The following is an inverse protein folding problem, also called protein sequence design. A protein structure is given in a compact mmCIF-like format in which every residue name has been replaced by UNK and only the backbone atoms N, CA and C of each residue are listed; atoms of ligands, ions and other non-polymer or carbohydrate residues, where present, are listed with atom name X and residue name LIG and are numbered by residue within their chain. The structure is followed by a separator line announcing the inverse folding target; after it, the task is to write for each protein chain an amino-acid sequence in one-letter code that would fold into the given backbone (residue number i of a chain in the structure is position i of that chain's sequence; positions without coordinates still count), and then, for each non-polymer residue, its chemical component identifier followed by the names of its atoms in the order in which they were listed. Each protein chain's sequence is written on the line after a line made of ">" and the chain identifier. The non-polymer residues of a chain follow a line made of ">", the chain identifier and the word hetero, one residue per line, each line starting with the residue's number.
data_IF_271264851893
#
_entry.id   IF_271264851893
#
_cell.length_a   1.000
_cell.length_b   1.000
_cell.length_c   1.000
_cell.angle_alpha   90.00
_cell.angle_beta   90.00
_cell.angle_gamma   90.00
#
_symmetry.space_group_name_H-M   'P 1'
#
loop_
_entity.id
_entity.type
_entity.pdbx_description
1 polymer ?
#
# COMPACT_ATOMS: atom_id res chain seq x y z
N UNK A 1 1.46 -4.31 25.88
CA UNK A 1 2.25 -3.76 25.71
C UNK A 1 3.71 -3.32 26.29
N UNK A 2 4.15 -4.14 27.80
CA UNK A 2 5.34 -4.54 27.98
C UNK A 2 6.42 -5.38 27.09
N UNK A 3 5.84 -6.76 26.33
CA UNK A 3 6.81 -7.28 25.81
C UNK A 3 7.31 -6.51 24.23
N UNK A 4 5.95 -5.72 23.96
CA UNK A 4 6.28 -4.80 22.72
C UNK A 4 7.50 -3.98 23.14
N UNK A 5 7.40 -3.15 23.99
CA UNK A 5 8.70 -2.62 24.53
C UNK A 5 9.95 -3.36 24.94
N UNK A 6 9.80 -4.57 25.32
CA UNK A 6 11.26 -5.61 25.61
C UNK A 6 11.61 -6.08 24.39
N UNK A 7 10.61 -6.24 23.14
CA UNK A 7 11.14 -6.59 21.71
C UNK A 7 11.72 -5.22 20.98
N UNK A 8 11.20 -3.95 21.37
CA UNK A 8 12.12 -2.69 20.41
C UNK A 8 13.36 -2.31 21.37
N UNK A 9 13.41 -2.72 22.62
CA UNK A 9 14.86 -2.45 23.49
C UNK A 9 15.66 -3.58 22.88
N UNK A 10 15.30 -4.82 23.25
CA UNK A 10 15.94 -6.13 22.90
C UNK A 10 16.61 -5.68 20.93
N UNK A 11 15.76 -5.64 20.11
CA UNK A 11 15.69 -5.42 19.06
C UNK A 11 17.11 -3.86 18.64
N UNK A 12 16.85 -2.32 19.13
CA UNK A 12 17.64 -1.65 19.66
C UNK A 12 19.29 -1.89 20.26
N UNK A 13 19.06 -2.84 21.11
CA UNK A 13 20.49 -3.71 21.77
C UNK A 13 20.99 -4.09 20.65
N UNK A 14 20.56 -5.30 20.32
CA UNK A 14 21.07 -6.12 18.98
C UNK A 14 21.99 -5.73 17.66
N UNK A 15 21.05 -4.31 17.33
CA UNK A 15 21.65 -3.30 16.40
C UNK A 15 22.69 -2.50 16.93
N UNK A 16 22.68 -2.22 18.26
CA UNK A 16 24.45 -1.28 18.48
C UNK A 16 25.60 -2.37 18.31
N UNK A 17 25.19 -3.47 18.43
CA UNK A 17 26.28 -4.49 18.74
C UNK A 17 26.86 -4.57 17.34
N UNK A 18 25.58 -5.07 16.40
CA UNK A 18 25.54 -5.68 15.13
C UNK A 18 26.07 -4.13 14.18
N UNK A 19 26.04 -3.25 14.74
CA UNK A 19 26.64 -1.82 13.45
C UNK A 19 25.27 -1.87 12.58
N UNK A 20 24.58 -2.71 11.31
CA UNK A 20 24.15 -2.78 10.62
C UNK A 20 22.50 -3.49 10.85
N UNK A 21 21.34 -3.27 10.17
CA UNK A 21 19.90 -4.15 10.21
C UNK A 21 20.29 -5.33 9.62
N UNK A 22 21.37 -5.26 8.46
CA UNK A 22 21.91 -6.41 7.85
C UNK A 22 22.98 -7.45 8.41
N UNK A 23 23.20 -7.32 9.06
CA UNK A 23 24.35 -8.07 9.90
C UNK A 23 23.13 -8.57 11.27
N UNK A 24 22.35 -7.80 11.48
CA UNK A 24 21.68 -8.65 13.00
C UNK A 24 20.75 -9.44 12.48
N UNK A 25 20.31 -9.43 10.80
CA UNK A 25 19.21 -10.81 10.65
C UNK A 25 20.32 -11.44 9.74
N UNK A 26 21.45 -11.59 10.09
CA UNK A 26 21.99 -12.61 9.26
C UNK A 26 22.45 -12.83 7.89
N UNK A 27 21.78 -11.63 6.89
CA UNK A 27 21.82 -11.30 5.57
C UNK A 27 22.66 -10.82 5.24
N UNK A 28 23.56 -11.82 5.02
CA UNK A 28 24.67 -10.97 4.13
C UNK A 28 24.66 -11.11 2.39
N UNK A 29 23.23 -10.73 2.72
CA UNK A 29 22.35 -10.23 1.37
C UNK A 29 22.86 -9.20 0.61
N UNK A 30 23.56 -7.94 1.19
CA UNK A 30 24.05 -6.61 0.73
C UNK A 30 25.10 -7.45 0.67
N UNK A 31 26.72 -8.41 0.22
CA UNK A 31 27.62 -9.04 -0.02
C UNK A 31 27.46 -10.13 -0.54
N UNK A 32 26.28 -10.90 -0.85
CA UNK A 32 26.08 -11.60 -1.70
C UNK A 32 25.48 -11.10 -3.23
N UNK A 33 24.87 -10.30 -2.60
CA UNK A 33 24.28 -9.51 -4.00
C UNK A 33 25.28 -8.81 -4.76
N UNK A 34 26.71 -8.08 -3.78
CA UNK A 34 27.90 -7.31 -4.12
C UNK A 34 28.18 -7.76 -5.04
N UNK A 35 28.76 -9.57 -4.32
CA UNK A 35 29.89 -10.52 -5.16
C UNK A 35 28.72 -10.77 -6.42
N UNK A 36 27.53 -10.98 -6.22
CA UNK A 36 27.23 -11.35 -7.65
C UNK A 36 26.33 -10.21 -8.52
N UNK A 37 26.80 -8.87 -8.76
CA UNK A 37 26.46 -7.48 -9.07
C UNK A 37 27.65 -7.68 -9.91
N UNK A 38 29.22 -7.77 -9.19
CA UNK A 38 30.47 -7.83 -9.59
C UNK A 38 29.99 -8.37 -10.98
N UNK A 39 29.75 -9.30 -10.99
CA UNK A 39 29.59 -10.25 -12.52
C UNK A 39 28.44 -9.50 -13.91
N UNK A 40 27.44 -9.01 -12.82
CA UNK A 40 26.57 -7.51 -13.74
C UNK A 40 26.49 -6.73 -12.55
N UNK A 41 27.10 -5.35 -13.09
CA UNK A 41 27.15 -4.29 -12.25
C UNK A 41 25.80 -3.61 -12.56
N UNK A 42 24.81 -3.69 -13.25
CA UNK A 42 23.44 -3.37 -13.87
C UNK A 42 22.76 -3.56 -13.16
N UNK A 43 22.50 -5.38 -12.84
CA UNK A 43 21.64 -5.72 -11.33
C UNK A 43 21.21 -5.31 -10.34
N UNK A 44 22.49 -4.74 -9.77
CA UNK A 44 22.27 -4.44 -8.23
C UNK A 44 21.13 -2.85 -8.37
N UNK A 45 22.20 -1.94 -9.16
CA UNK A 45 21.53 -0.75 -9.50
C UNK A 45 19.87 -0.55 -9.61
N UNK A 46 19.49 -2.00 -10.93
CA UNK A 46 18.07 -1.91 -11.55
C UNK A 46 17.32 -2.43 -10.31
N UNK A 47 17.68 -3.24 -9.36
CA UNK A 47 16.93 -3.84 -8.43
C UNK A 47 16.56 -3.14 -7.42
N UNK A 48 17.71 -1.95 -7.33
CA UNK A 48 17.66 -1.33 -6.14
C UNK A 48 16.43 0.03 -6.64
N UNK A 49 17.14 0.70 -7.44
CA UNK A 49 15.72 1.44 -8.46
C UNK A 49 14.33 0.93 -8.52
N UNK A 50 13.87 -0.55 -8.27
CA UNK A 50 13.21 -1.20 -8.12
C UNK A 50 12.00 -1.39 -6.94
N UNK A 51 13.08 -1.32 -5.82
CA UNK A 51 12.61 -1.30 -3.94
C UNK A 51 12.87 0.36 -3.87
N UNK A 52 13.16 1.30 -4.36
CA UNK A 52 12.72 2.68 -4.33
C UNK A 52 11.49 3.22 -4.99
N UNK A 53 11.36 2.59 -5.97
CA UNK A 53 10.01 2.50 -6.74
C UNK A 53 9.01 2.16 -5.75
N UNK A 54 9.02 0.42 -5.52
CA UNK A 54 7.99 -0.04 -4.96
C UNK A 54 8.07 0.64 -3.20
N UNK A 55 8.90 1.55 -2.81
CA UNK A 55 8.47 1.95 -1.59
C UNK A 55 7.67 3.68 -1.76
N UNK A 56 8.20 4.19 -3.31
CA UNK A 56 7.39 5.79 -3.46
C UNK A 56 5.61 4.98 -3.42
N UNK A 57 5.94 3.82 -3.95
CA UNK A 57 4.29 3.75 -4.33
C UNK A 57 3.76 3.37 -3.40
N UNK A 58 4.14 2.41 -2.27
CA UNK A 58 3.60 2.22 -1.10
C UNK A 58 3.59 3.45 -0.29
N UNK A 59 4.34 4.49 -0.40
CA UNK A 59 3.92 5.91 0.22
C UNK A 59 3.01 6.37 -0.40
N UNK A 60 3.27 6.79 -1.39
CA UNK A 60 2.11 7.21 -2.35
C UNK A 60 0.54 6.45 -2.25
N UNK A 61 0.29 5.75 -2.29
CA UNK A 61 -1.17 4.72 -1.98
C UNK A 61 -1.61 4.65 -0.85
N UNK A 62 -0.39 4.88 0.28
CA UNK A 62 -1.02 5.43 1.91
C UNK A 62 -1.17 6.82 1.90
N UNK A 63 -0.63 7.70 1.51
CA UNK A 63 -0.89 9.00 1.75
C UNK A 63 -2.58 9.23 0.85
N UNK A 64 -2.68 8.90 -0.15
CA UNK A 64 -3.68 8.88 -0.68
C UNK A 64 -4.62 8.62 -0.05
N UNK A 65 -4.78 7.23 0.17
CA UNK A 65 -5.67 6.44 0.99
C UNK A 65 -6.01 7.16 2.34
N UNK A 66 -5.12 7.69 3.29
CA UNK A 66 -5.11 8.31 4.47
C UNK A 66 -5.96 9.64 3.76
N UNK A 67 -5.78 10.67 3.03
CA UNK A 67 -6.45 11.82 2.40
C UNK A 67 -8.11 11.25 1.86
N UNK A 68 -8.03 10.17 1.66
CA UNK A 68 -9.27 9.26 1.04
C UNK A 68 -10.39 9.43 2.76
N UNK A 69 -9.81 8.37 4.00
CA UNK A 69 -10.05 8.74 4.73
C UNK A 69 -10.77 9.76 5.67
N UNK A 70 -9.33 10.67 5.49
CA UNK A 70 -10.01 12.19 6.34
C UNK A 70 -11.21 12.59 5.27
N UNK A 71 -11.00 13.12 4.36
CA UNK A 71 -12.01 13.80 3.15
C UNK A 71 -13.32 13.10 4.06
N UNK A 72 -13.54 11.49 4.03
CA UNK A 72 -14.56 11.14 4.18
C UNK A 72 -15.19 11.02 5.80
N UNK A 73 -14.17 11.36 6.39
CA UNK A 73 -14.93 12.00 8.00
C UNK A 73 -15.12 13.07 7.72
N UNK A 74 -14.10 14.10 7.18
CA UNK A 74 -15.08 15.54 6.79
C UNK A 74 -16.06 15.85 6.51
N UNK A 75 -16.66 15.10 5.44
CA UNK A 75 -17.80 14.69 4.46
C UNK A 75 -18.74 13.99 5.61
N UNK A 76 -18.62 13.42 6.58
CA UNK A 76 -19.66 12.50 7.12
C UNK A 76 -19.78 13.13 8.81
N UNK A 77 -19.02 14.00 8.93
CA UNK A 77 -19.10 14.46 9.93
C UNK A 77 -19.94 15.00 11.17
N UNK A 78 -21.23 14.87 10.47
CA UNK A 78 -22.88 15.06 11.32
C UNK A 78 -22.89 13.14 11.41
N UNK A 79 -22.35 12.24 11.04
CA UNK A 79 -22.90 11.00 11.46
C UNK A 79 -21.92 10.73 12.60
N UNK A 80 -20.58 10.81 12.26
CA UNK A 80 -19.44 10.60 13.51
C UNK A 80 -19.72 11.02 14.18
N UNK A 81 -20.30 12.15 14.54
CA UNK A 81 -20.22 12.83 16.16
C UNK A 81 -21.80 12.46 16.02
N UNK A 82 -23.13 12.51 15.80
CA UNK A 82 -24.53 11.37 16.12
C UNK A 82 -23.92 9.85 17.18
N UNK A 83 -23.45 8.98 16.41
CA UNK A 83 -22.56 8.10 16.80
C UNK A 83 -21.84 8.46 18.17
N UNK A 84 -20.87 9.11 18.19
CA UNK A 84 -20.19 9.50 19.61
C UNK A 84 -20.94 10.18 20.56
N UNK A 85 -21.97 11.03 20.21
CA UNK A 85 -23.42 11.49 21.49
C UNK A 85 -23.96 10.34 21.71
N UNK A 86 -24.06 9.21 20.92
CA UNK A 86 -25.08 8.39 21.04
C UNK A 86 -24.28 7.64 22.13
N UNK A 87 -23.11 7.29 22.31
CA UNK A 87 -22.42 6.33 23.12
C UNK A 87 -22.17 7.13 24.84
N UNK A 88 -22.49 8.41 24.64
CA UNK A 88 -22.36 8.85 25.62
C UNK A 88 -21.36 8.91 26.70
N UNK A 89 -20.80 10.03 27.78
CA UNK A 89 -19.50 9.80 27.94
C UNK A 89 -19.03 11.21 28.35
N UNK A 90 -19.96 12.12 28.07
CA UNK A 90 -19.06 13.67 28.62
C UNK A 90 -18.02 14.08 27.90
N UNK A 91 -17.57 15.29 28.30
CA UNK A 91 -16.34 15.40 27.76
C UNK A 91 -14.86 14.80 27.96
N UNK A 92 -14.86 13.78 29.13
CA UNK A 92 -13.79 12.67 29.15
C UNK A 92 -14.18 11.95 28.58
N UNK A 93 -15.27 11.01 28.24
CA UNK A 93 -15.47 10.23 27.67
C UNK A 93 -15.17 10.48 25.77
N UNK A 94 -15.39 11.95 25.52
CA UNK A 94 -15.60 12.61 24.25
C UNK A 94 -14.35 12.19 23.91
N UNK A 95 -13.61 13.04 24.73
CA UNK A 95 -11.61 12.65 24.55
C UNK A 95 -10.87 11.36 24.30
N UNK A 96 -11.50 10.59 25.16
CA UNK A 96 -10.91 8.57 25.43
C UNK A 96 -11.21 8.50 23.37
N UNK A 97 -12.63 8.62 23.31
CA UNK A 97 -13.02 8.45 22.16
C UNK A 97 -12.33 8.53 20.92
N UNK A 98 -12.02 9.71 21.08
CA UNK A 98 -10.73 11.00 19.94
C UNK A 98 -9.56 9.88 19.70
N UNK A 99 -9.32 9.91 20.91
CA UNK A 99 -7.45 9.31 21.08
C UNK A 99 -7.56 7.71 20.94
N UNK A 100 -8.58 7.05 20.87
CA UNK A 100 -8.60 5.65 20.17
C UNK A 100 -9.00 5.58 19.10
N UNK A 101 -9.40 6.70 18.73
CA UNK A 101 -9.73 6.71 17.05
C UNK A 101 -8.84 7.39 16.18
N UNK A 102 -7.74 8.41 16.80
CA UNK A 102 -6.39 8.62 16.26
C UNK A 102 -5.41 7.06 16.29
N UNK A 103 -5.36 6.47 17.43
CA UNK A 103 -5.25 4.91 17.50
C UNK A 103 -5.52 4.33 16.20
N UNK A 104 -6.58 4.52 15.38
CA UNK A 104 -7.21 3.19 14.93
C UNK A 104 -7.29 3.83 13.12
N UNK A 105 -6.69 5.49 13.31
CA UNK A 105 -6.25 5.90 11.78
C UNK A 105 -5.19 4.96 10.76
N UNK A 106 -4.36 4.41 11.11
CA UNK A 106 -3.56 3.22 10.57
C UNK A 106 -4.38 2.47 9.86
N UNK A 107 -5.40 1.68 10.35
CA UNK A 107 -6.28 0.57 9.99
C UNK A 107 -7.29 1.03 9.63
N UNK A 108 -7.72 2.23 9.67
CA UNK A 108 -9.10 2.50 8.46
C UNK A 108 -8.13 3.35 7.17
N UNK A 109 -6.62 3.73 7.23
CA UNK A 109 -6.24 3.81 5.84
C UNK A 109 -5.45 2.57 5.11
N UNK A 110 -4.99 1.77 5.96
CA UNK A 110 -5.68 -0.32 5.36
C UNK A 110 -6.75 -0.87 4.84
N UNK A 111 -7.88 -0.23 5.42
CA UNK A 111 -9.11 -0.69 4.87
C UNK A 111 -9.36 0.04 3.99
N UNK A 112 -8.93 1.41 3.53
CA UNK A 112 -8.99 2.19 2.46
C UNK A 112 -8.56 1.78 1.38
N UNK A 113 -7.10 1.45 1.74
CA UNK A 113 -6.06 0.90 0.76
C UNK A 113 -6.84 -0.42 -0.22
N UNK A 114 -7.61 -1.53 1.31
CA UNK A 114 -8.36 -2.94 0.18
C UNK A 114 -9.88 -2.32 -0.38
N UNK A 115 -10.08 -1.28 -0.12
CA UNK A 115 -11.05 -0.87 -0.53
C UNK A 115 -11.28 -0.21 -1.93
N UNK A 116 -9.77 0.89 -2.16
CA UNK A 116 -9.35 1.40 -3.79
C UNK A 116 -8.86 0.61 -4.64
N UNK A 117 -8.43 -1.07 -3.82
CA UNK A 117 -7.73 -1.64 -5.20
C UNK A 117 -9.19 -2.99 -5.13
N UNK A 118 -10.20 -2.95 -4.68
CA UNK A 118 -10.90 -3.17 -5.05
C UNK A 118 -11.37 -4.84 -4.41
N UNK A 119 -10.99 -5.47 -3.82
CA UNK A 119 -11.18 -7.04 -2.73
C UNK A 119 -12.31 -6.57 -1.41
N UNK A 120 -11.82 -5.16 -1.34
CA UNK A 120 -12.71 -4.34 -0.03
C UNK A 120 -12.13 -4.66 1.54
N UNK A 121 -12.85 -4.73 2.23
CA UNK A 121 -12.79 -4.95 3.41
C UNK A 121 -14.06 -5.32 4.33
N UNK A 122 -13.92 -6.17 5.63
CA UNK A 122 -15.40 -6.55 6.49
C UNK A 122 -15.56 -5.82 7.71
N UNK A 123 -16.44 -5.01 8.09
CA UNK A 123 -16.49 -4.94 9.83
C UNK A 123 -17.61 -5.99 10.05
N UNK A 124 -16.83 -6.89 10.55
CA UNK A 124 -17.75 -8.24 10.98
C UNK A 124 -18.47 -9.18 10.25
N UNK A 125 -19.53 -10.32 10.74
CA UNK A 125 -20.14 -11.25 9.76
C UNK A 125 -20.83 -10.88 8.87
N UNK A 126 -20.81 -11.19 7.61
CA UNK A 126 -22.04 -10.96 6.37
C UNK A 126 -21.63 -9.32 5.93
N UNK A 127 -20.57 -8.39 6.55
CA UNK A 127 -20.20 -7.25 6.00
C UNK A 127 -18.84 -7.54 4.81
N UNK A 128 -19.42 -6.23 3.85
CA UNK A 128 -18.19 -6.43 2.58
C UNK A 128 -18.23 -5.16 2.24
N UNK A 129 -17.24 -4.39 2.27
CA UNK A 129 -17.34 -2.67 1.59
C UNK A 129 -16.11 -2.49 0.73
N UNK A 130 -16.50 -2.78 -0.64
CA UNK A 130 -15.42 -2.68 -1.87
C UNK A 130 -16.09 -1.78 -2.93
N UNK A 131 -15.41 -1.09 -4.09
CA UNK A 131 -15.53 0.00 -5.07
C UNK A 131 -16.84 -0.71 -5.40
N UNK A 132 -16.70 -1.98 -5.68
CA UNK A 132 -17.70 -3.07 -6.77
C UNK A 132 -19.25 -3.12 -6.24
N UNK A 133 -19.40 -2.99 -4.74
CA UNK A 133 -20.46 -3.06 -3.88
C UNK A 133 -20.17 -3.27 -2.29
N UNK A 134 -21.39 -2.70 -1.60
CA UNK A 134 -21.72 -2.50 0.03
C UNK A 134 -22.32 -2.97 0.27
N UNK A 135 -22.18 -4.27 1.24
CA UNK A 135 -23.32 -5.09 1.67
C UNK A 135 -22.99 -4.61 3.47
N UNK A 136 -23.46 -3.64 3.56
CA UNK A 136 -23.69 -2.92 5.24
C UNK A 136 -24.08 -3.94 5.80
N UNK A 137 -23.70 -4.51 7.04
CA UNK A 137 -24.25 -5.38 8.25
C UNK A 137 -24.05 -4.07 9.84
N UNK A 138 -24.27 -4.60 10.95
CA UNK A 138 -24.30 -4.32 11.93
C UNK A 138 -22.79 -3.89 12.68
N UNK A 139 -22.20 -2.88 12.33
CA UNK A 139 -20.84 -2.46 12.47
C UNK A 139 -20.38 -2.37 14.05
N UNK A 140 -19.74 -1.83 14.90
CA UNK A 140 -19.39 -1.73 15.94
C UNK A 140 -19.65 -0.18 16.61
N UNK A 141 -20.28 0.45 17.73
CA UNK A 141 -20.53 2.16 17.86
C UNK A 141 -19.24 2.52 17.90
N UNK A 142 -18.45 2.67 17.00
CA UNK A 142 -17.07 3.16 16.63
C UNK A 142 -17.21 4.56 15.93
N UNK A 143 -17.12 5.73 16.05
CA UNK A 143 -17.80 6.99 15.30
C UNK A 143 -17.21 7.42 14.04
N UNK A 144 -16.08 7.00 14.17
CA UNK A 144 -15.21 6.50 12.95
C UNK A 144 -15.74 5.44 11.53
N UNK A 145 -16.55 4.65 11.80
CA UNK A 145 -17.36 3.97 11.66
C UNK A 145 -18.79 4.14 10.77
N UNK A 146 -19.34 5.67 11.62
CA UNK A 146 -20.84 6.46 10.89
C UNK A 146 -20.54 7.41 9.59
N UNK A 147 -18.86 7.22 8.86
CA UNK A 147 -18.44 7.50 7.45
C UNK A 147 -18.27 6.50 6.70
N UNK A 148 -18.50 5.14 6.50
CA UNK A 148 -18.59 4.14 6.00
C UNK A 148 -19.78 4.77 4.71
N UNK A 149 -19.46 3.89 3.52
CA UNK A 149 -20.51 4.35 2.30
C UNK A 149 -21.57 3.01 2.83
N UNK A 150 -22.82 3.82 3.39
CA UNK A 150 -23.55 2.83 3.64
C UNK A 150 -24.48 1.97 1.87
N UNK A 151 -24.61 2.96 0.95
CA UNK A 151 -25.00 2.13 -0.42
C UNK A 151 -23.92 2.59 -1.58
N UNK A 152 -24.00 1.43 -2.51
CA UNK A 152 -22.88 1.54 -3.39
C UNK A 152 -23.30 2.69 -4.15
N UNK A 153 -22.36 3.23 -5.14
CA UNK A 153 -22.31 4.27 -6.08
C UNK A 153 -21.26 4.31 -7.36
N UNK A 154 -21.93 4.27 -8.70
CA UNK A 154 -21.15 3.89 -9.78
C UNK A 154 -19.64 5.00 -9.63
N UNK A 155 -19.57 6.20 -9.29
CA UNK A 155 -18.63 6.84 -8.79
C UNK A 155 -16.84 6.23 -8.15
N UNK A 156 -17.81 5.09 -7.27
CA UNK A 156 -17.09 4.92 -6.92
C UNK A 156 -15.40 4.16 -7.41
N UNK A 157 -16.14 3.31 -8.70
CA UNK A 157 -14.72 2.83 -9.41
C UNK A 157 -14.05 3.77 -9.59
N UNK A 158 -14.25 4.97 -9.48
CA UNK A 158 -13.38 5.83 -9.91
C UNK A 158 -11.85 5.94 -9.02
N UNK A 159 -12.23 5.47 -7.78
CA UNK A 159 -11.38 5.28 -6.80
C UNK A 159 -10.11 4.30 -7.18
N UNK A 160 -10.51 3.25 -7.96
CA UNK A 160 -9.87 2.55 -8.72
C UNK A 160 -8.21 3.48 -9.47
N UNK A 161 -8.47 4.66 -9.60
CA UNK A 161 -7.60 5.26 -10.29
C UNK A 161 -6.32 5.16 -9.11
N UNK A 162 -6.42 5.41 -7.70
CA UNK A 162 -5.89 6.03 -6.59
C UNK A 162 -4.72 4.87 -6.80
N UNK A 163 -4.87 3.69 -6.74
CA UNK A 163 -3.64 2.62 -6.60
C UNK A 163 -2.94 2.39 -8.41
N UNK A 164 -3.76 2.81 -9.36
CA UNK A 164 -3.58 3.15 -10.57
C UNK A 164 -2.36 4.65 -10.70
N UNK A 165 -2.74 5.66 -9.80
CA UNK A 165 -1.65 6.62 -9.72
C UNK A 165 -1.06 7.13 -9.13
N UNK A 166 -0.86 5.83 -7.89
CA UNK A 166 0.36 5.68 -6.94
C UNK A 166 1.33 5.13 -7.66
N UNK A 167 1.07 4.10 -8.75
CA UNK A 167 2.14 3.27 -9.90
C UNK A 167 2.66 4.04 -11.10
N UNK A 168 1.48 5.36 -11.43
CA UNK A 168 2.05 6.25 -12.56
C UNK A 168 2.90 6.95 -11.80
N UNK A 169 3.30 7.36 -10.46
CA UNK A 169 3.84 8.42 -10.08
C UNK A 169 5.28 7.61 -9.95
N UNK A 170 5.46 6.33 -9.27
CA UNK A 170 6.76 5.22 -9.36
C UNK A 170 7.61 5.45 -10.70
N UNK A 171 6.30 5.06 -11.94
CA UNK A 171 6.68 4.92 -13.49
C UNK A 171 7.36 6.25 -13.73
N UNK A 172 6.74 7.00 -13.34
CA UNK A 172 7.49 8.32 -13.94
C UNK A 172 9.03 8.82 -13.24
N UNK A 173 9.01 8.23 -11.74
CA UNK A 173 10.00 8.56 -11.52
C UNK A 173 10.86 7.78 -11.74
N UNK A 174 10.98 6.25 -12.21
CA UNK A 174 12.16 5.25 -12.38
C UNK A 174 12.52 5.70 -13.78
N UNK A 175 11.37 6.26 -14.84
CA UNK A 175 11.87 6.80 -16.00
C UNK A 175 13.19 8.31 -15.82
N UNK A 176 12.70 8.75 -14.92
CA UNK A 176 14.29 10.10 -14.43
C UNK A 176 14.83 9.31 -13.60
N UNK A 177 15.06 8.20 -13.34
CA UNK A 177 16.20 7.45 -12.49
C UNK A 177 16.90 7.17 -13.45
N UNK A 178 16.93 7.18 -14.79
CA UNK A 178 17.66 6.19 -15.93
C UNK A 178 17.99 5.09 -15.52
N UNK A 179 17.88 4.07 -14.90
CA UNK A 179 18.31 2.77 -14.19
C UNK A 179 18.01 1.66 -14.84
N UNK A 180 17.30 1.68 -16.34
CA UNK A 180 16.45 0.90 -16.80
C UNK A 180 17.42 0.28 -18.14
N UNK A 181 18.71 -0.08 -17.33
CA UNK A 181 19.94 -1.13 -18.26
C UNK A 181 19.16 -2.48 -18.70
N UNK A 182 18.25 -2.91 -18.18
CA UNK A 182 17.49 -3.77 -19.01
C UNK A 182 16.98 -3.86 -20.59
N UNK A 183 16.91 -2.50 -20.95
CA UNK A 183 16.62 -2.32 -22.36
C UNK A 183 17.71 -2.29 -23.17
N UNK A 184 19.00 -1.76 -22.81
CA UNK A 184 20.64 -1.82 -23.17
C UNK A 184 20.37 -3.38 -23.59
N UNK A 185 20.19 -4.41 -22.55
CA UNK A 185 21.09 -5.29 -22.56
C UNK A 185 19.63 -6.47 -23.32
N UNK A 186 18.57 -6.17 -23.49
CA UNK A 186 17.37 -6.66 -24.53
C UNK A 186 17.83 -6.09 -25.64
N UNK A 187 17.91 -5.06 -25.73
CA UNK A 187 18.57 -4.43 -27.52
C UNK A 187 19.36 -4.92 -28.01
N UNK A 188 20.25 -5.51 -27.53
CA UNK A 188 21.85 -6.22 -28.14
C UNK A 188 20.83 -7.51 -28.32
N UNK A 189 20.07 -7.93 -27.69
CA UNK A 189 19.59 -9.79 -28.21
C UNK A 189 18.66 -9.72 -28.69
N UNK A 190 17.63 -9.14 -29.14
CA UNK A 190 16.59 -9.07 -30.33
C UNK A 190 16.26 -7.73 -31.24
N UNK A 191 17.69 -7.12 -31.16
CA UNK A 191 17.87 -6.10 -31.90
C UNK A 191 16.89 -5.06 -32.62
N UNK A 192 15.12 -5.22 -32.23
CA UNK A 192 14.09 -4.18 -32.14
C UNK A 192 14.21 -3.56 -30.61
N UNK A 193 14.26 -2.28 -31.27
CA UNK A 193 14.13 -1.08 -30.14
C UNK A 193 12.72 -1.05 -29.59
N UNK A 194 11.80 -1.62 -30.19
CA UNK A 194 10.40 -1.14 -29.59
C UNK A 194 10.09 -2.73 -28.84
N UNK A 195 10.49 -3.87 -28.84
CA UNK A 195 10.44 -4.97 -28.36
C UNK A 195 11.06 -4.67 -26.88
N UNK A 196 12.52 -4.28 -27.19
CA UNK A 196 13.29 -4.30 -25.88
C UNK A 196 12.55 -3.32 -25.00
N UNK A 197 12.27 -2.40 -25.33
CA UNK A 197 11.38 -0.87 -24.07
C UNK A 197 10.01 -1.70 -23.71
N UNK A 198 9.43 -2.25 -24.60
CA UNK A 198 8.59 -2.89 -24.19
C UNK A 198 8.77 -3.82 -22.98
N UNK A 199 9.46 -5.25 -23.16
CA UNK A 199 9.61 -5.86 -22.39
C UNK A 199 10.37 -5.54 -20.92
N UNK A 200 11.36 -4.43 -21.17
CA UNK A 200 11.88 -3.94 -20.13
C UNK A 200 11.21 -3.32 -18.85
N UNK A 201 10.13 -2.64 -20.20
CA UNK A 201 8.90 -1.31 -19.18
C UNK A 201 8.34 -2.63 -18.25
N UNK A 202 7.60 -3.39 -18.53
CA UNK A 202 6.87 -4.69 -18.49
C UNK A 202 7.15 -5.13 -16.92
N UNK A 203 8.46 -5.57 -17.15
CA UNK A 203 9.47 -6.64 -16.29
C UNK A 203 9.77 -5.22 -14.79
N UNK A 204 10.11 -4.02 -15.50
CA UNK A 204 9.85 -2.57 -14.10
C UNK A 204 8.61 -3.03 -13.81
N UNK A 205 7.64 -2.64 -14.55
CA UNK A 205 6.19 -2.34 -13.80
C UNK A 205 5.69 -3.74 -12.87
N UNK A 206 6.29 -4.93 -13.43
CA UNK A 206 5.67 -6.38 -12.94
C UNK A 206 6.63 -6.15 -11.05
N UNK A 207 7.74 -6.36 -11.14
CA UNK A 207 8.77 -6.15 -10.18
C UNK A 207 7.91 -5.23 -9.35
N UNK A 208 7.89 -3.73 -9.83
CA UNK A 208 7.66 -2.73 -8.52
C UNK A 208 6.35 -3.24 -7.95
N UNK A 209 5.31 -3.53 -8.41
CA UNK A 209 3.92 -3.63 -8.11
C UNK A 209 3.83 -4.88 -7.61
N UNK A 210 4.58 -5.90 -7.72
CA UNK A 210 5.01 -7.49 -6.92
C UNK A 210 5.52 -6.89 -5.25
N UNK A 211 6.51 -5.80 -5.87
CA UNK A 211 7.43 -5.82 -4.70
C UNK A 211 6.30 -4.53 -3.74
N UNK A 212 5.45 -3.79 -4.13
CA UNK A 212 4.31 -3.08 -3.28
C UNK A 212 3.65 -3.60 -2.88
N UNK A 213 2.50 -4.97 -3.17
CA UNK A 213 2.11 -5.87 -2.75
C UNK A 213 2.61 -6.51 -1.42
N UNK A 214 3.64 -6.64 -1.85
CA UNK A 214 4.56 -7.58 -0.90
C UNK A 214 4.85 -6.81 0.43
N UNK A 215 5.09 -5.66 0.18
CA UNK A 215 5.56 -4.70 1.76
C UNK A 215 4.34 -4.29 2.38
N UNK A 216 2.98 -4.28 1.03
CA UNK A 216 1.58 -3.67 2.33
C UNK A 216 1.25 -5.64 2.83
N UNK A 217 1.48 -6.69 2.66
CA UNK A 217 1.11 -7.71 3.33
C UNK A 217 1.52 -7.06 5.02
N UNK A 218 2.19 -7.01 5.45
CA UNK A 218 2.82 -6.88 7.20
C UNK A 218 1.34 -6.13 6.96
N UNK A 219 1.10 -4.51 6.85
CA UNK A 219 0.26 -3.75 7.29
C UNK A 219 -0.79 -4.07 7.39
N UNK A 220 -1.24 -4.77 6.63
CA UNK A 220 -2.50 -5.28 6.13
C UNK A 220 -3.25 -6.62 6.94
N UNK A 221 -1.78 -7.49 6.85
CA UNK A 221 -1.93 -8.75 8.10
C UNK A 221 -2.71 -8.04 9.41
N UNK A 222 -1.61 -7.18 10.00
CA UNK A 222 -1.82 -6.36 11.32
C UNK A 222 -3.05 -6.28 11.43
N UNK A 223 -3.76 -5.66 10.47
CA UNK A 223 -5.59 -4.52 10.68
C UNK A 223 -6.24 -5.62 10.26
N UNK A 224 -6.33 -7.39 10.34
CA UNK A 224 -6.80 -7.78 9.62
C UNK A 224 -6.86 -8.71 10.99
N UNK A 225 -8.16 -9.35 11.29
CA UNK A 225 -8.55 -10.31 12.57
C UNK A 225 -9.85 -10.51 12.79
N UNK A 226 -10.03 -11.34 13.91
CA UNK A 226 -11.37 -11.83 15.03
C UNK A 226 -11.62 -10.91 16.18
N UNK A 227 -12.62 -10.16 16.44
CA UNK A 227 -12.87 -9.49 17.62
C UNK A 227 -13.92 -10.12 18.55
N UNK A 228 -13.30 -11.39 19.24
CA UNK A 228 -14.41 -12.05 20.08
C UNK A 228 -15.71 -12.81 18.54
N UNK A 229 -16.73 -13.26 19.62
CA UNK A 229 -17.55 -13.98 19.26
C UNK A 229 -18.80 -13.75 18.30
N UNK A 230 -19.66 -14.23 17.81
CA UNK A 230 -20.96 -13.54 16.81
C UNK A 230 -20.74 -13.11 15.80
N UNK A 231 -20.75 -11.83 15.90
CA UNK A 231 -21.39 -10.55 14.47
C UNK A 231 -19.63 -9.70 14.16
N UNK A 232 -18.46 -9.89 15.38
CA UNK A 232 -17.85 -9.38 14.89
C UNK A 232 -16.79 -10.53 14.40
N UNK A 233 -16.79 -11.65 14.26
CA UNK A 233 -15.79 -12.81 13.72
C UNK A 233 -14.87 -12.68 12.92
N UNK A 234 -15.55 -11.67 11.80
CA UNK A 234 -14.63 -11.11 10.57
C UNK A 234 -14.54 -9.64 10.67
N UNK A 235 -13.03 -9.41 10.41
CA UNK A 235 -12.83 -7.80 10.62
C UNK A 235 -11.46 -7.69 9.95
N UNK A 236 -11.64 -6.54 8.90
CA UNK A 236 -10.24 -6.54 8.01
C UNK A 236 -10.53 -7.13 6.88
N UNK A 237 -9.51 -7.14 5.95
CA UNK A 237 -9.42 -7.14 4.51
C UNK A 237 -9.14 -8.88 4.00
N UNK A 238 -9.53 -9.27 3.13
CA UNK A 238 -8.62 -10.33 2.37
C UNK A 238 -7.17 -10.58 1.91
N UNK A 239 -6.61 -10.14 2.72
CA UNK A 239 -4.87 -9.90 2.72
C UNK A 239 -4.36 -10.01 1.33
N UNK A 240 -4.13 -11.60 1.00
CA UNK A 240 -3.78 -11.75 -0.43
C UNK A 240 -4.50 -11.00 -1.67
N UNK A 241 -5.77 -11.27 -1.21
CA UNK A 241 -6.74 -10.72 -2.76
C UNK A 241 -5.89 -9.30 -2.49
N UNK A 242 -5.85 -8.57 -1.57
CA UNK A 242 -5.66 -6.64 -1.01
C UNK A 242 -4.51 -6.86 -2.17
N UNK A 243 -3.27 -7.80 -1.68
CA UNK A 243 -2.24 -7.49 -2.28
C UNK A 243 -1.52 -7.36 -3.70
N UNK A 244 -2.39 -8.93 -3.99
CA UNK A 244 -2.46 -9.48 -5.49
C UNK A 244 -3.52 -7.59 -6.33
N UNK A 245 -4.23 -7.38 -5.98
CA UNK A 245 -5.20 -6.29 -6.66
C UNK A 245 -4.03 -4.89 -6.42
N UNK A 246 -3.28 -4.82 -5.63
CA UNK A 246 -2.33 -3.09 -5.29
C UNK A 246 -1.40 -4.00 -6.61
N UNK A 247 -1.03 -5.07 -6.92
CA UNK A 247 0.46 -5.52 -7.31
C UNK A 247 0.20 -5.23 -8.80
N UNK A 248 -1.02 -5.57 -8.76
CA UNK A 248 -1.94 -5.64 -10.46
C UNK A 248 -2.22 -4.50 -10.70
N UNK A 249 -3.03 -3.20 -10.10
CA UNK A 249 -3.21 -1.90 -10.25
C UNK A 249 -2.09 -0.98 -10.17
N UNK A 250 -1.18 -1.24 -9.66
CA UNK A 250 0.66 -0.71 -9.33
C UNK A 250 0.84 -1.18 -10.38
N UNK A 251 1.21 -2.30 -11.14
CA UNK A 251 2.42 -2.28 -12.50
C UNK A 251 1.46 -2.09 -13.52
N UNK A 252 0.51 -2.01 -13.88
CA UNK A 252 -0.25 -0.93 -14.60
C UNK A 252 -0.50 0.47 -14.29
N UNK A 253 -0.52 1.27 -13.69
CA UNK A 253 0.03 2.44 -13.29
C UNK A 253 1.45 2.53 -13.76
N UNK A 254 2.40 2.13 -12.93
CA UNK A 254 3.72 1.94 -13.33
C UNK A 254 4.37 2.43 -15.10
N UNK A 255 3.62 0.73 -15.66
CA UNK A 255 3.40 0.72 -17.35
C UNK A 255 3.25 2.02 -17.74
N UNK A 256 1.91 2.73 -17.57
CA UNK A 256 1.21 3.89 -18.38
C UNK A 256 2.32 4.88 -17.61
N UNK A 257 2.66 4.98 -16.54
CA UNK A 257 3.61 6.35 -16.00
C UNK A 257 4.64 6.13 -16.71
N UNK A 258 5.40 5.20 -16.71
CA UNK A 258 6.77 5.30 -17.65
C UNK A 258 6.73 5.86 -19.02
N UNK A 259 5.65 4.68 -19.76
CA UNK A 259 5.42 4.95 -21.17
C UNK A 259 4.93 6.96 -21.61
N UNK A 260 4.36 7.33 -20.80
CA UNK A 260 3.81 8.61 -20.89
C UNK A 260 4.68 9.61 -20.90
N UNK A 261 5.28 9.48 -19.71
CA UNK A 261 6.27 10.22 -19.55
C UNK A 261 7.85 9.89 -20.77
N UNK A 262 8.50 8.75 -20.92
CA UNK A 262 8.82 8.75 -21.91
C UNK A 262 8.07 9.42 -23.67
N UNK A 263 7.47 9.43 -23.84
CA UNK A 263 6.64 10.02 -24.87
C UNK A 263 6.49 11.61 -24.91
N UNK A 264 6.20 12.04 -23.59
CA UNK A 264 6.84 14.06 -23.29
C UNK A 264 7.54 14.28 -23.32
N UNK A 265 8.90 13.38 -23.10
CA UNK A 265 10.39 13.66 -22.90
C UNK A 265 10.98 13.41 -24.77
N UNK A 266 10.22 12.40 -25.67
CA UNK A 266 10.70 12.26 -27.00
C UNK A 266 10.31 13.75 -27.43
N UNK A 267 9.32 14.53 -26.83
CA UNK A 267 8.23 15.21 -27.88
C UNK A 267 9.51 16.76 -27.25
N UNK A 268 10.27 16.99 -26.70
CA UNK A 268 10.89 17.65 -26.24
C UNK A 268 12.30 18.24 -27.21
N UNK A 269 13.18 16.52 -27.69
CA UNK A 269 13.90 16.99 -28.67
C UNK A 269 13.54 16.83 -30.27
#
# INVERSE_FOLDING_TARGET
>A
LPALLFGVAALAGARREAGTWAHLIGLDLTERISRRSQYERWAGSYAWSVVRAAVLAVLALTGLNALLVAGRLAVEWTAVVTVAEAIGGGPLGGLLLALLQIGWLPTFTAWSIAWTAGPGFSVGADSLYSVFGATPATAPALPALGALPGTWSPWQLLLLAVPIGAGAVAGVWLLREGENHLDDWLHTRHGSRAVSLTLSTLALAVLTGLLTGLLLLVPLALTSGTLGLGALTDIGSHVWAVCAAVAGWVALGCAAGYLTALAVAGHRD
#
